data_IF_111705619451
#
_entry.id   IF_111705619451
#
_cell.length_a   1.000
_cell.length_b   1.000
_cell.length_c   1.000
_cell.angle_alpha   90.00
_cell.angle_beta   90.00
_cell.angle_gamma   90.00
#
_symmetry.space_group_name_H-M   'P 1'
#
loop_
_entity.id
_entity.type
_entity.pdbx_description
1 polymer ?
#
# COMPACT_ATOMS: atom_id res chain seq x y z
N UNK A 1 -2.02 -1.24 -20.97
CA UNK A 1 -1.30 -1.48 -19.63
C UNK A 1 -0.23 -2.49 -19.99
N UNK A 2 0.53 -3.39 -19.55
CA UNK A 2 1.46 -4.56 -19.08
C UNK A 2 1.03 -4.63 -17.83
N UNK A 3 0.34 -6.22 -17.94
CA UNK A 3 -0.15 -6.50 -16.50
C UNK A 3 0.80 -8.07 -16.96
N UNK A 4 1.80 -8.32 -15.83
CA UNK A 4 2.93 -9.21 -15.54
C UNK A 4 1.79 -10.62 -15.10
N UNK A 5 2.12 -11.70 -15.83
CA UNK A 5 1.57 -13.12 -15.18
C UNK A 5 3.48 -13.34 -14.48
N UNK A 6 3.09 -14.46 -13.71
CA UNK A 6 4.21 -14.77 -12.55
C UNK A 6 5.41 -14.89 -13.27
N UNK A 7 5.41 -15.55 -14.56
CA UNK A 7 6.50 -16.05 -15.38
C UNK A 7 7.29 -14.84 -16.30
N UNK A 8 6.38 -13.97 -16.33
CA UNK A 8 6.43 -12.63 -17.51
C UNK A 8 7.39 -11.82 -16.31
N UNK A 9 7.13 -11.61 -14.74
CA UNK A 9 7.60 -10.98 -13.75
C UNK A 9 8.80 -11.39 -13.40
N UNK A 10 8.94 -12.39 -13.30
CA UNK A 10 10.53 -13.49 -13.03
C UNK A 10 11.33 -13.35 -14.02
N UNK A 11 11.02 -12.99 -15.00
CA UNK A 11 12.22 -13.27 -16.26
C UNK A 11 12.34 -12.04 -16.16
N UNK A 12 12.05 -10.99 -15.94
CA UNK A 12 11.95 -9.49 -15.54
C UNK A 12 12.80 -9.17 -14.91
N UNK A 13 12.93 -9.70 -13.60
CA UNK A 13 14.12 -9.40 -12.48
C UNK A 13 15.05 -10.53 -12.82
N UNK A 14 15.30 -11.83 -13.16
CA UNK A 14 16.62 -12.59 -13.24
C UNK A 14 17.50 -11.88 -13.93
N UNK A 15 18.50 -12.25 -12.95
CA UNK A 15 19.92 -11.66 -13.34
C UNK A 15 20.06 -10.28 -13.20
N UNK A 16 19.17 -9.55 -12.60
CA UNK A 16 18.74 -7.93 -12.20
C UNK A 16 18.65 -7.52 -10.70
N UNK A 17 17.87 -8.08 -10.83
CA UNK A 17 17.57 -7.89 -8.75
C UNK A 17 17.79 -9.54 -7.91
N UNK A 18 18.49 -9.20 -6.93
CA UNK A 18 17.91 -10.28 -5.84
C UNK A 18 15.96 -10.39 -5.32
N UNK A 19 15.70 -11.55 -5.28
CA UNK A 19 14.07 -12.04 -4.95
C UNK A 19 14.14 -13.22 -4.84
N UNK A 20 13.00 -13.62 -4.15
CA UNK A 20 12.48 -14.82 -4.07
C UNK A 20 11.35 -15.47 -3.96
N UNK A 21 10.90 -16.48 -4.29
CA UNK A 21 9.48 -16.85 -4.84
C UNK A 21 8.68 -17.44 -2.96
N UNK A 22 7.60 -16.95 -2.44
CA UNK A 22 7.23 -17.48 -1.23
C UNK A 22 6.21 -18.32 -1.68
N UNK A 23 5.78 -19.51 -1.62
CA UNK A 23 4.44 -20.96 -1.90
C UNK A 23 4.18 -21.40 -1.15
N UNK A 24 2.40 -20.99 -1.39
CA UNK A 24 1.30 -21.95 -0.27
C UNK A 24 0.09 -22.27 -1.41
N UNK A 25 0.20 -23.59 -1.10
CA UNK A 25 -0.79 -24.32 -2.17
C UNK A 25 -0.62 -23.79 -3.83
N UNK A 26 -1.61 -23.44 -4.41
CA UNK A 26 -1.29 -22.62 -6.06
C UNK A 26 -1.28 -20.99 -5.65
N UNK A 27 -1.02 -20.66 -4.61
CA UNK A 27 -0.78 -19.09 -4.49
C UNK A 27 0.44 -19.09 -4.34
N UNK A 28 1.33 -17.79 -4.79
CA UNK A 28 2.81 -17.08 -4.99
C UNK A 28 2.76 -15.67 -4.61
N UNK A 29 4.01 -15.75 -3.89
CA UNK A 29 4.40 -14.01 -3.89
C UNK A 29 5.72 -13.69 -4.18
N UNK A 30 5.90 -12.89 -4.87
CA UNK A 30 7.56 -12.74 -5.11
C UNK A 30 8.24 -11.56 -4.46
N UNK A 31 8.99 -11.48 -3.25
CA UNK A 31 9.72 -10.62 -2.53
C UNK A 31 11.04 -10.38 -3.16
N UNK A 32 10.91 -9.04 -2.99
CA UNK A 32 12.28 -8.31 -4.01
C UNK A 32 13.62 -7.54 -2.82
N UNK A 33 14.45 -7.46 -3.04
CA UNK A 33 15.32 -6.65 -2.02
C UNK A 33 15.49 -5.25 -1.97
N UNK A 34 14.90 -5.14 -3.39
CA UNK A 34 15.03 -3.76 -3.62
C UNK A 34 13.73 -2.89 -3.43
N UNK A 35 14.08 -1.53 -2.31
CA UNK A 35 13.03 -1.80 -1.20
C UNK A 35 12.37 -2.54 -0.27
N UNK A 36 12.36 -3.57 -0.42
CA UNK A 36 12.13 -4.74 0.85
C UNK A 36 10.99 -5.19 0.06
N UNK A 37 10.65 -5.05 -1.35
CA UNK A 37 9.18 -5.41 -1.60
C UNK A 37 8.16 -6.61 -2.11
N UNK A 38 7.14 -6.57 -1.66
CA UNK A 38 6.72 -7.60 -2.21
C UNK A 38 6.00 -7.21 -3.76
N UNK A 39 6.54 -7.93 -4.80
CA UNK A 39 5.82 -7.12 -5.91
C UNK A 39 4.91 -7.94 -6.67
N UNK A 40 4.66 -9.19 -6.50
CA UNK A 40 3.47 -10.11 -6.96
C UNK A 40 2.95 -10.45 -6.42
N UNK A 41 1.73 -11.01 -6.26
CA UNK A 41 0.74 -11.85 -5.70
C UNK A 41 -0.08 -11.96 -6.27
N UNK A 42 -0.13 -13.43 -6.41
CA UNK A 42 -1.08 -14.61 -7.32
C UNK A 42 -1.02 -15.21 -6.80
N UNK A 43 -3.05 -15.48 -6.73
CA UNK A 43 -3.88 -16.07 -5.82
C UNK A 43 -3.70 -17.86 -6.66
N UNK A 44 -3.42 -17.77 -7.36
CA UNK A 44 -3.41 -19.27 -8.27
C UNK A 44 -2.64 -19.40 -9.56
N UNK A 45 -2.18 -20.49 -9.99
CA UNK A 45 -1.03 -20.43 -11.35
C UNK A 45 -1.44 -20.03 -12.23
N UNK A 46 -1.93 -19.37 -12.70
CA UNK A 46 -2.50 -18.93 -14.20
C UNK A 46 -3.25 -17.58 -14.01
N UNK A 47 -2.51 -16.86 -13.55
CA UNK A 47 -3.39 -15.10 -13.48
C UNK A 47 -2.09 -13.91 -13.61
N UNK A 48 -2.75 -12.77 -13.71
CA UNK A 48 -2.19 -11.77 -13.81
C UNK A 48 -2.14 -11.46 -12.37
N UNK A 49 -0.76 -10.46 -12.08
CA UNK A 49 -0.40 -9.85 -11.13
C UNK A 49 -1.58 -8.84 -10.49
N UNK A 50 -1.93 -9.21 -9.37
CA UNK A 50 -2.87 -8.31 -8.71
C UNK A 50 -1.97 -6.85 -8.07
N UNK A 51 -0.85 -6.75 -7.91
CA UNK A 51 -0.22 -5.76 -7.98
C UNK A 51 0.68 -5.09 -9.25
N UNK A 52 0.43 -4.11 -8.86
CA UNK A 52 1.16 -2.55 -10.30
C UNK A 52 2.73 -3.21 -10.09
N UNK A 53 3.16 -3.19 -11.18
CA UNK A 53 4.88 -3.15 -11.38
C UNK A 53 5.22 -2.37 -12.45
N UNK A 54 6.16 -1.55 -12.23
CA UNK A 54 6.40 -0.94 -13.99
C UNK A 54 6.85 -1.29 -15.19
N UNK A 55 5.88 -0.87 -15.80
CA UNK A 55 5.70 -1.38 -16.65
C UNK A 55 6.79 -1.39 -17.63
N UNK A 56 7.70 -0.45 -17.04
CA UNK A 56 9.64 -0.42 -17.63
C UNK A 56 10.63 -0.72 -17.00
N UNK A 57 9.74 -2.32 -16.22
CA UNK A 57 11.13 -2.69 -15.59
C UNK A 57 11.71 -3.52 -16.21
N UNK A 58 12.11 -3.20 -17.49
CA UNK A 58 13.31 -4.15 -17.66
C UNK A 58 14.46 -3.62 -18.57
N UNK A 59 13.79 -2.21 -18.50
CA UNK A 59 14.64 -0.65 -18.83
C UNK A 59 15.22 -0.25 -17.86
N UNK A 60 14.91 -0.50 -16.43
CA UNK A 60 14.96 0.58 -15.24
C UNK A 60 16.16 0.35 -15.21
N UNK A 61 16.93 1.50 -14.42
CA UNK A 61 18.13 1.74 -13.74
C UNK A 61 17.94 1.35 -12.27
N UNK A 62 18.53 0.44 -11.57
CA UNK A 62 17.93 0.07 -10.23
C UNK A 62 18.93 0.78 -9.08
N UNK A 63 19.95 1.58 -9.96
CA UNK A 63 20.70 2.38 -9.04
C UNK A 63 19.74 3.58 -9.06
N UNK A 64 19.44 4.12 -9.77
CA UNK A 64 18.68 5.50 -9.69
C UNK A 64 16.91 5.48 -9.32
N UNK A 65 16.33 4.11 -10.24
CA UNK A 65 15.26 4.18 -9.71
C UNK A 65 14.84 3.57 -8.48
N UNK A 66 13.30 4.21 -7.97
CA UNK A 66 12.78 4.07 -6.29
C UNK A 66 11.44 3.15 -6.26
N UNK A 67 10.54 3.45 -7.77
CA UNK A 67 9.62 2.75 -8.13
C UNK A 67 9.17 1.53 -9.55
N UNK A 68 9.52 0.35 -8.46
CA UNK A 68 9.63 -0.44 -9.49
C UNK A 68 8.01 -1.16 -9.11
N UNK A 69 7.14 -0.54 -7.88
CA UNK A 69 5.94 -1.59 -7.82
C UNK A 69 6.06 -2.17 -6.73
N UNK A 70 4.80 -2.93 -6.63
CA UNK A 70 4.75 -3.72 -5.32
C UNK A 70 4.03 -2.90 -4.14
N UNK A 71 4.10 -3.89 -3.12
CA UNK A 71 3.66 -3.24 -1.37
C UNK A 71 5.16 -3.11 -1.22
N UNK A 72 5.11 -1.92 -0.08
CA UNK A 72 6.34 -1.38 0.42
C UNK A 72 5.77 -0.41 2.09
N UNK A 73 6.56 -0.66 2.82
CA UNK A 73 7.04 0.02 3.89
C UNK A 73 7.52 1.41 4.13
N UNK A 74 7.04 2.51 4.75
CA UNK A 74 7.87 4.07 4.48
C UNK A 74 7.47 3.83 5.98
N UNK A 75 8.01 5.30 6.34
CA UNK A 75 7.59 6.45 7.31
C UNK A 75 6.85 8.03 6.85
N UNK A 76 5.95 8.04 7.86
CA UNK A 76 5.54 9.13 7.43
C UNK A 76 5.68 10.10 9.03
N UNK A 77 5.32 11.21 8.66
CA UNK A 77 4.81 12.10 8.00
C UNK A 77 5.24 12.43 6.41
N UNK A 78 4.89 12.20 5.52
CA UNK A 78 4.97 13.01 3.77
C UNK A 78 5.77 13.53 3.66
N UNK A 79 5.30 14.42 4.02
CA UNK A 79 5.64 16.37 4.21
C UNK A 79 7.15 16.56 4.83
N UNK A 80 7.38 16.08 5.93
CA UNK A 80 8.79 15.92 6.34
C UNK A 80 9.66 15.60 5.91
N UNK A 81 9.56 13.98 5.08
CA UNK A 81 10.47 13.34 4.54
C UNK A 81 10.60 13.03 3.13
N UNK A 82 9.63 13.75 2.70
CA UNK A 82 9.62 13.39 1.32
C UNK A 82 9.47 14.97 0.23
N UNK A 83 9.41 16.25 0.90
CA UNK A 83 9.37 17.60 0.23
C UNK A 83 11.17 18.13 0.79
N UNK A 84 11.71 18.29 -0.43
CA UNK A 84 12.82 19.02 0.42
C UNK A 84 12.81 20.63 0.66
N UNK A 85 11.38 21.20 0.54
CA UNK A 85 10.74 22.38 0.63
C UNK A 85 9.28 21.84 1.41
N UNK A 86 9.37 21.55 2.57
CA UNK A 86 8.13 21.02 3.04
C UNK A 86 7.36 21.88 3.58
N UNK A 87 7.70 23.47 3.51
CA UNK A 87 6.45 24.31 4.15
C UNK A 87 5.35 24.65 3.10
N UNK A 88 6.17 24.29 1.86
CA UNK A 88 5.39 24.78 0.52
C UNK A 88 5.24 23.67 -0.41
N UNK A 89 5.15 22.26 0.21
CA UNK A 89 5.35 21.21 -0.13
C UNK A 89 5.42 20.74 -1.96
N UNK A 90 7.37 21.32 -2.00
CA UNK A 90 7.65 21.40 -3.28
C UNK A 90 8.99 20.59 -3.53
N UNK A 91 9.51 19.77 -4.47
CA UNK A 91 10.63 19.42 -4.70
C UNK A 91 10.08 17.76 -4.24
N UNK A 92 9.05 16.89 -4.11
CA UNK A 92 9.38 16.04 -3.76
C UNK A 92 9.85 14.65 -4.50
N UNK A 93 10.07 13.83 -3.61
CA UNK A 93 11.68 12.99 -3.75
C UNK A 93 11.48 12.09 -2.62
N UNK A 94 12.20 10.86 -3.46
CA UNK A 94 11.50 9.62 -2.67
C UNK A 94 13.32 9.69 -1.87
N UNK A 95 13.35 8.77 -0.22
CA UNK A 95 14.56 9.50 0.19
C UNK A 95 15.35 8.11 -0.19
N UNK A 96 16.44 7.82 -0.73
CA UNK A 96 16.88 6.75 -1.38
C UNK A 96 17.73 6.05 -0.05
N UNK A 97 17.98 6.46 1.36
CA UNK A 97 17.82 5.70 2.85
C UNK A 97 16.99 4.88 3.35
N UNK A 98 15.47 5.28 2.48
CA UNK A 98 14.59 4.61 2.85
C UNK A 98 13.93 4.04 1.86
N UNK A 99 14.04 4.09 0.63
CA UNK A 99 13.66 3.10 -0.55
C UNK A 99 14.19 3.51 -1.56
N UNK A 100 15.04 2.68 -2.21
CA UNK A 100 14.80 1.46 -2.16
C UNK A 100 15.93 1.03 -0.85
N UNK A 101 16.13 1.82 -0.30
CA UNK A 101 17.37 1.34 0.52
C UNK A 101 18.43 0.14 0.17
N UNK A 102 18.79 -0.60 1.03
CA UNK A 102 20.11 -1.87 1.40
C UNK A 102 19.26 -2.99 1.49
N UNK A 103 17.78 -3.29 1.41
CA UNK A 103 17.38 -3.89 2.01
C UNK A 103 18.63 -5.76 1.65
N UNK A 104 18.39 -6.80 2.44
CA UNK A 104 19.21 -7.97 2.29
C UNK A 104 18.12 -9.17 3.00
N UNK A 105 17.99 -10.23 2.65
CA UNK A 105 17.30 -11.14 2.80
C UNK A 105 18.01 -12.18 3.48
N UNK A 106 17.74 -12.14 5.02
CA UNK A 106 18.60 -12.67 5.87
C UNK A 106 17.97 -14.03 6.42
N UNK A 107 16.77 -14.46 6.14
CA UNK A 107 16.24 -15.64 5.82
C UNK A 107 15.14 -15.66 5.27
N UNK A 108 15.23 -17.42 4.77
CA UNK A 108 13.87 -17.23 3.67
C UNK A 108 13.74 -18.77 4.52
N UNK A 109 12.14 -19.84 4.13
CA UNK A 109 11.68 -20.54 4.12
C UNK A 109 10.51 -20.88 2.91
N UNK A 110 9.97 -21.92 2.57
CA UNK A 110 9.12 -22.00 1.99
C UNK A 110 7.94 -20.91 1.42
N UNK A 111 7.63 -20.57 2.83
CA UNK A 111 6.54 -19.46 2.85
C UNK A 111 6.77 -18.39 3.98
N UNK A 112 8.01 -18.16 3.80
CA UNK A 112 8.34 -16.67 4.85
C UNK A 112 9.46 -16.36 4.62
N UNK A 113 10.20 -15.22 4.67
CA UNK A 113 11.13 -15.05 4.56
C UNK A 113 11.51 -13.38 5.79
N UNK A 114 12.41 -12.98 6.27
CA UNK A 114 12.97 -11.86 6.42
C UNK A 114 13.89 -10.88 5.98
N UNK A 115 13.70 -9.46 5.98
CA UNK A 115 14.51 -8.69 5.45
C UNK A 115 14.81 -7.50 6.06
N UNK A 116 16.39 -7.49 6.44
CA UNK A 116 16.93 -5.85 7.35
C UNK A 116 17.47 -4.90 5.77
N UNK A 117 17.57 -3.57 6.26
CA UNK A 117 18.12 -2.55 6.06
C UNK A 117 18.32 -1.44 7.58
N UNK A 118 19.67 -0.93 7.45
CA UNK A 118 19.75 0.41 7.85
C UNK A 118 19.14 1.50 7.07
N UNK A 119 18.45 2.57 7.79
CA UNK A 119 17.79 3.06 7.42
C UNK A 119 18.12 4.76 7.66
N UNK A 120 18.15 5.89 6.69
CA UNK A 120 18.32 6.80 6.77
C UNK A 120 17.94 8.10 6.26
N UNK A 121 17.40 8.73 7.18
CA UNK A 121 16.04 9.80 6.75
C UNK A 121 16.79 11.09 7.60
N UNK A 122 16.21 12.05 6.30
CA UNK A 122 17.03 13.82 7.10
C UNK A 122 15.33 14.46 6.81
N UNK A 123 14.86 15.05 8.05
CA UNK A 123 13.54 15.68 8.43
C UNK A 123 14.00 17.05 7.91
N UNK A 124 13.32 17.15 6.50
CA UNK A 124 13.30 18.54 5.70
C UNK A 124 12.99 19.50 6.28
N UNK A 125 12.26 20.22 7.04
CA UNK A 125 12.26 20.97 8.13
C UNK A 125 12.99 21.33 9.07
N UNK A 126 13.52 20.07 10.11
CA UNK A 126 14.54 20.49 11.18
C UNK A 126 16.12 20.73 10.38
N UNK A 127 16.31 19.62 9.33
CA UNK A 127 17.75 19.21 9.21
C UNK A 127 18.28 17.93 9.81
N UNK A 128 18.07 17.40 10.61
CA UNK A 128 18.11 16.98 11.64
C UNK A 128 17.96 15.52 10.63
N UNK A 129 18.61 14.39 10.67
CA UNK A 129 19.29 13.23 10.19
C UNK A 129 18.78 12.43 11.02
N UNK A 130 18.17 11.57 10.84
CA UNK A 130 17.84 10.17 11.89
C UNK A 130 18.43 8.58 11.46
N UNK A 131 18.73 8.22 12.11
CA UNK A 131 19.96 6.56 11.21
C UNK A 131 18.80 5.77 11.87
N UNK A 132 18.85 4.62 11.62
CA UNK A 132 18.06 3.44 12.11
C UNK A 132 18.22 1.91 11.49
N UNK A 133 16.98 1.28 12.13
CA UNK A 133 17.39 -0.10 11.37
C UNK A 133 15.27 -0.21 11.16
N UNK A 134 15.43 -1.48 9.90
CA UNK A 134 13.96 -1.30 9.51
C UNK A 134 14.26 -3.41 9.03
N UNK A 135 13.07 -3.88 9.98
CA UNK A 135 13.10 -5.50 9.67
C UNK A 135 11.86 -5.55 9.20
N UNK A 136 11.83 -5.98 7.76
CA UNK A 136 10.36 -6.52 7.47
C UNK A 136 10.07 -8.27 7.77
N UNK A 137 9.60 -8.81 8.32
CA UNK A 137 9.35 -10.32 8.24
C UNK A 137 7.90 -10.47 7.25
N UNK A 138 7.90 -11.33 6.37
CA UNK A 138 7.03 -11.44 5.45
C UNK A 138 6.48 -13.19 5.26
N UNK A 139 5.66 -13.45 5.75
CA UNK A 139 4.76 -14.84 5.70
C UNK A 139 3.61 -15.09 4.44
N UNK A 140 3.26 -16.04 3.98
CA UNK A 140 2.31 -16.66 3.30
C UNK A 140 1.38 -16.98 4.78
N UNK A 141 -0.17 -16.80 4.43
CA UNK A 141 -0.89 -17.31 5.62
C UNK A 141 -2.36 -18.07 4.86
N UNK A 142 -2.78 -19.43 6.33
CA UNK A 142 -3.75 -19.50 5.42
C UNK A 142 -5.01 -18.80 5.57
N UNK A 143 -5.80 -19.19 4.58
CA UNK A 143 -7.10 -18.49 4.56
C UNK A 143 -8.01 -18.04 5.64
N UNK A 144 -8.30 -16.82 6.53
CA UNK A 144 -9.03 -16.47 7.65
C UNK A 144 -10.34 -17.22 7.61
N UNK A 145 -11.11 -17.27 6.69
CA UNK A 145 -12.48 -16.74 6.12
C UNK A 145 -13.54 -17.99 5.32
N UNK A 146 -11.98 -18.73 4.75
CA UNK A 146 -12.78 -19.77 3.95
C UNK A 146 -13.90 -19.48 3.07
N UNK A 147 -13.18 -18.90 1.69
CA UNK A 147 -14.56 -18.80 0.98
C UNK A 147 -14.50 -19.44 -0.20
N UNK A 148 -13.49 -20.70 -0.69
CA UNK A 148 -13.26 -21.12 -1.34
C UNK A 148 -13.40 -21.34 -2.96
N UNK A 149 -12.28 -19.62 -3.25
CA UNK A 149 -11.99 -19.64 -4.16
C UNK A 149 -10.48 -19.37 -4.23
N UNK A 150 -9.43 -18.89 -5.41
CA UNK A 150 -8.02 -18.72 -5.34
C UNK A 150 -8.09 -17.18 -4.68
N UNK A 151 -6.93 -17.64 -3.75
CA UNK A 151 -6.60 -17.05 -2.76
C UNK A 151 -5.11 -17.02 -2.37
N UNK A 152 -4.52 -15.85 -2.07
CA UNK A 152 -3.14 -15.58 -1.26
C UNK A 152 -2.94 -14.05 -0.31
N UNK A 153 -2.59 -14.76 0.91
CA UNK A 153 -2.94 -14.19 1.39
C UNK A 153 -1.18 -14.42 2.66
N UNK A 154 -0.63 -12.46 2.84
CA UNK A 154 0.87 -12.05 3.14
C UNK A 154 0.06 -11.41 4.49
N UNK A 155 0.81 -12.00 5.89
CA UNK A 155 0.91 -11.50 6.85
C UNK A 155 2.66 -10.66 6.71
N UNK A 156 2.65 -9.49 7.04
CA UNK A 156 3.80 -8.54 7.16
C UNK A 156 4.12 -8.01 9.20
N UNK A 157 4.98 -8.22 9.37
CA UNK A 157 5.53 -7.76 10.72
C UNK A 157 6.35 -6.69 10.27
N UNK A 158 6.55 -5.88 11.09
CA UNK A 158 7.70 -4.29 10.76
C UNK A 158 7.95 -3.96 11.69
N UNK A 159 9.10 -4.39 11.62
CA UNK A 159 9.87 -3.59 13.45
C UNK A 159 11.27 -2.23 12.35
N UNK A 160 10.67 -1.29 12.86
CA UNK A 160 11.53 -0.05 12.66
C UNK A 160 11.84 0.95 14.14
N UNK A 161 13.44 0.87 14.09
CA UNK A 161 13.81 1.83 15.06
C UNK A 161 14.85 2.79 14.49
N UNK A 162 14.26 3.93 14.91
CA UNK A 162 15.74 5.12 14.44
C UNK A 162 15.52 5.49 16.56
N UNK A 163 17.29 5.91 15.67
CA UNK A 163 18.54 6.05 17.61
C UNK A 163 18.00 7.20 17.54
N UNK A 164 17.18 8.20 17.29
CA UNK A 164 16.82 9.41 17.87
C UNK A 164 15.47 8.94 18.82
N UNK A 165 15.24 9.50 20.09
CA UNK A 165 14.24 9.19 20.97
C UNK A 165 12.87 10.22 20.24
N UNK A 166 11.63 10.15 20.87
CA UNK A 166 10.77 10.62 20.91
C UNK A 166 10.33 11.64 18.98
N UNK A 167 10.47 10.73 18.19
CA UNK A 167 10.01 11.30 17.00
C UNK A 167 8.40 10.93 16.86
N UNK A 168 7.77 12.33 16.66
CA UNK A 168 6.58 12.47 16.38
C UNK A 168 6.12 11.82 14.41
N UNK A 169 6.50 10.62 14.50
CA UNK A 169 6.52 9.77 13.03
C UNK A 169 5.08 8.33 13.37
N UNK A 170 5.09 7.78 12.17
CA UNK A 170 4.15 6.67 12.30
C UNK A 170 5.05 6.01 10.80
N UNK A 171 4.55 4.48 11.03
CA UNK A 171 4.81 3.77 9.96
C UNK A 171 3.75 3.70 8.88
N UNK A 172 4.21 3.11 7.33
CA UNK A 172 3.48 3.79 6.46
C UNK A 172 3.58 2.50 5.25
N UNK A 173 2.53 1.99 5.01
CA UNK A 173 2.23 0.86 4.06
C UNK A 173 1.75 1.14 2.91
N UNK A 174 2.03 0.87 2.01
CA UNK A 174 1.72 1.06 0.94
C UNK A 174 0.86 0.23 -0.11
N UNK A 175 0.51 0.14 -0.61
CA UNK A 175 0.10 -1.48 -2.21
C UNK A 175 -0.15 -0.65 -3.16
N UNK A 176 1.00 -0.64 -3.83
CA UNK A 176 0.65 -0.14 -5.69
C UNK A 176 -0.50 -1.02 -6.39
N UNK A 177 -1.64 -0.89 -7.03
CA UNK A 177 -2.46 -1.80 -7.57
C UNK A 177 -2.97 -0.94 -9.31
N UNK A 178 -3.13 -2.49 -9.68
CA UNK A 178 -3.55 -2.21 -11.49
C UNK A 178 -4.60 -1.33 -11.32
N UNK A 179 -4.61 -0.90 -12.47
CA UNK A 179 -6.18 -0.40 -13.07
C UNK A 179 -6.09 -0.53 -14.42
N UNK A 180 -7.64 -0.82 -14.93
CA UNK A 180 -7.82 -0.93 -16.44
C UNK A 180 -7.65 0.24 -17.00
N UNK A 181 -7.28 1.74 -16.38
CA UNK A 181 -7.88 3.34 -16.82
C UNK A 181 -9.18 3.13 -16.42
N UNK A 182 -9.49 4.28 -17.56
CA UNK A 182 -10.71 4.96 -17.73
C UNK A 182 -11.99 3.85 -17.96
N UNK A 183 -11.80 3.42 -19.07
CA UNK A 183 -12.59 2.42 -19.09
C UNK A 183 -12.69 0.69 -18.78
N UNK A 184 -11.95 0.67 -17.64
CA UNK A 184 -12.40 -0.68 -16.36
C UNK A 184 -11.25 0.29 -15.38
N UNK A 185 -12.01 0.87 -14.79
CA UNK A 185 -11.34 1.68 -13.73
C UNK A 185 -11.43 0.51 -12.31
N UNK A 186 -10.40 0.19 -10.97
CA UNK A 186 -10.73 -0.12 -10.27
C UNK A 186 -11.66 0.80 -9.35
N UNK A 187 -12.16 0.12 -8.05
CA UNK A 187 -13.05 0.87 -7.36
C UNK A 187 -12.22 0.35 -5.58
N UNK A 188 -11.94 1.49 -5.46
CA UNK A 188 -11.61 1.25 -3.94
C UNK A 188 -12.48 1.33 -2.91
N UNK A 189 -12.68 0.31 -1.79
CA UNK A 189 -13.80 0.20 -0.64
C UNK A 189 -13.40 0.48 0.60
N UNK A 190 -13.77 1.71 1.54
CA UNK A 190 -13.38 1.74 2.74
C UNK A 190 -14.51 1.48 3.72
N UNK A 191 -14.78 0.80 4.65
CA UNK A 191 -15.75 0.88 5.73
C UNK A 191 -15.38 2.04 6.51
N UNK A 192 -16.27 2.80 6.68
CA UNK A 192 -16.79 3.68 8.47
C UNK A 192 -18.01 3.78 8.63
N UNK A 193 -17.62 4.71 10.13
CA UNK A 193 -18.57 5.01 10.52
C UNK A 193 -19.88 5.80 9.83
N UNK A 194 -21.10 5.80 10.17
CA UNK A 194 -22.18 6.37 10.04
C UNK A 194 -21.89 8.31 9.80
N UNK A 195 -22.38 8.94 8.53
CA UNK A 195 -22.06 9.90 7.68
C UNK A 195 -20.19 10.39 7.65
N UNK A 196 -19.88 9.55 7.03
CA UNK A 196 -18.16 9.74 6.85
C UNK A 196 -17.53 11.41 6.41
N UNK A 197 -16.64 11.94 6.41
CA UNK A 197 -16.11 13.27 5.87
C UNK A 197 -14.63 12.72 5.32
N UNK A 198 -14.90 11.92 4.27
CA UNK A 198 -13.47 12.19 3.69
C UNK A 198 -13.07 12.86 2.83
N UNK A 199 -11.53 13.02 3.27
CA UNK A 199 -11.17 14.37 2.59
C UNK A 199 -10.18 14.15 1.55
N UNK A 200 -9.91 15.40 0.67
CA UNK A 200 -8.65 15.64 -0.12
C UNK A 200 -7.72 15.98 0.16
N UNK A 201 -6.48 15.25 0.39
CA UNK A 201 -5.25 15.40 0.76
C UNK A 201 -4.28 16.56 -0.55
N UNK A 202 -4.74 16.50 -1.91
CA UNK A 202 -3.82 17.64 -2.56
C UNK A 202 -4.84 18.15 -3.33
N UNK A 203 -6.06 18.09 -3.80
CA UNK A 203 -6.96 18.99 -4.69
C UNK A 203 -8.26 18.06 -3.83
N UNK A 204 -9.70 19.37 -4.25
CA UNK A 204 -11.25 18.73 -4.45
C UNK A 204 -10.91 17.46 -5.40
N UNK A 205 -11.83 16.26 -4.85
CA UNK A 205 -12.17 14.72 -4.99
C UNK A 205 -13.64 15.13 -6.32
N UNK A 206 -13.87 15.25 -7.39
CA UNK A 206 -14.71 15.61 -8.19
C UNK A 206 -15.66 14.07 -7.71
N UNK A 207 -17.09 14.49 -7.90
CA UNK A 207 -18.31 13.76 -7.35
C UNK A 207 -18.47 12.19 -8.26
N UNK A 208 -17.79 12.32 -9.75
CA UNK A 208 -17.53 11.17 -9.98
C UNK A 208 -16.71 10.19 -10.19
N UNK A 209 -15.56 10.78 -8.60
CA UNK A 209 -14.98 9.61 -8.00
C UNK A 209 -14.85 8.82 -6.85
N UNK A 210 -15.53 9.67 -6.34
CA UNK A 210 -16.05 9.55 -5.38
C UNK A 210 -17.31 9.24 -4.48
N UNK A 211 -17.55 8.37 -3.68
CA UNK A 211 -18.88 8.30 -3.45
C UNK A 211 -19.07 7.79 -1.85
N UNK A 212 -20.03 8.89 -0.93
CA UNK A 212 -19.83 8.88 0.09
C UNK A 212 -21.54 7.96 0.79
N UNK A 213 -21.31 6.37 1.07
CA UNK A 213 -22.28 6.06 2.03
C UNK A 213 -22.49 6.43 3.07
N UNK A 214 -23.72 5.87 3.81
CA UNK A 214 -23.96 5.52 4.99
C UNK A 214 -22.72 5.03 5.96
N UNK A 215 -21.86 3.78 5.44
CA UNK A 215 -21.17 3.01 5.93
C UNK A 215 -19.94 2.67 5.12
N UNK A 216 -19.75 2.78 4.30
CA UNK A 216 -18.79 3.32 3.16
C UNK A 216 -18.31 4.57 2.43
N UNK A 217 -16.94 4.42 2.10
CA UNK A 217 -16.87 5.45 0.87
C UNK A 217 -15.96 4.58 -0.14
N UNK A 218 -16.21 4.99 -1.24
CA UNK A 218 -15.54 3.93 -2.73
C UNK A 218 -15.26 5.56 -3.95
N UNK A 219 -13.69 5.16 -3.78
CA UNK A 219 -12.90 5.83 -4.85
C UNK A 219 -12.70 5.67 -5.78
N UNK A 220 -12.68 6.15 -7.25
CA UNK A 220 -12.03 5.67 -8.66
C UNK A 220 -10.93 5.51 -8.33
N UNK A 221 -9.88 4.79 -9.07
CA UNK A 221 -8.61 4.64 -9.43
C UNK A 221 -8.50 3.94 -11.37
N UNK A 222 -8.66 5.15 -11.90
CA UNK A 222 -9.12 5.15 -13.45
C UNK A 222 -7.53 5.67 -13.85
N UNK A 223 -6.36 6.05 -12.89
CA UNK A 223 -4.95 6.77 -13.42
C UNK A 223 -4.86 7.47 -14.69
N UNK A 224 -6.01 8.59 -14.49
CA UNK A 224 -6.30 9.82 -15.45
C UNK A 224 -5.74 11.19 -14.77
N UNK A 225 -5.53 11.11 -13.54
CA UNK A 225 -5.42 12.23 -13.15
C UNK A 225 -5.08 12.11 -11.10
N UNK A 226 -4.09 13.02 -11.23
CA UNK A 226 -3.81 12.69 -9.64
C UNK A 226 -4.70 13.76 -8.25
N UNK A 227 -5.27 12.52 -7.65
CA UNK A 227 -5.97 12.86 -6.72
C UNK A 227 -5.39 11.89 -5.11
N UNK A 228 -5.70 12.34 -4.25
CA UNK A 228 -4.83 11.35 -2.67
C UNK A 228 -6.40 11.60 -2.08
N UNK A 229 -7.30 10.78 -1.38
CA UNK A 229 -8.42 10.14 -1.00
C UNK A 229 -7.77 10.45 0.50
N UNK A 230 -8.32 10.42 1.78
CA UNK A 230 -7.91 10.15 2.99
C UNK A 230 -9.24 10.27 3.62
N UNK A 231 -9.19 9.40 5.26
CA UNK A 231 -10.31 9.01 6.04
C UNK A 231 -9.65 8.75 7.32
N UNK A 232 -10.35 9.75 7.94
CA UNK A 232 -10.03 10.20 9.56
C UNK A 232 -10.20 9.16 10.28
N UNK A 233 -9.50 9.37 11.77
CA UNK A 233 -9.37 8.06 12.35
C UNK A 233 -11.22 8.23 13.37
N UNK A 234 -11.99 9.58 12.80
CA UNK A 234 -13.29 9.17 13.77
C UNK A 234 -13.77 9.14 13.01
N UNK A 235 -13.66 8.47 12.14
CA UNK A 235 -14.84 8.04 10.63
C UNK A 235 -14.25 6.99 10.48
N UNK A 236 -13.49 6.03 11.22
CA UNK A 236 -13.47 4.45 11.45
C UNK A 236 -14.20 3.89 12.42
N UNK A 237 -14.92 2.59 11.86
CA UNK A 237 -15.15 2.03 13.16
C UNK A 237 -13.80 0.84 13.67
N UNK A 238 -13.68 0.77 14.18
CA UNK A 238 -12.28 0.07 14.91
C UNK A 238 -12.72 -1.02 15.78
N UNK A 239 -13.89 -0.75 16.27
CA UNK A 239 -14.82 -2.06 16.79
C UNK A 239 -14.41 -3.48 15.56
N UNK A 240 -13.81 -3.11 14.29
CA UNK A 240 -14.31 -4.60 13.10
C UNK A 240 -12.99 -4.18 12.40
N UNK A 241 -11.99 -4.43 13.14
CA UNK A 241 -10.60 -4.16 11.83
C UNK A 241 -10.28 -3.06 10.99
N UNK A 242 -9.42 -2.58 11.25
CA UNK A 242 -8.77 -1.01 9.96
C UNK A 242 -8.55 -1.58 8.73
N UNK A 243 -9.37 -1.58 7.25
CA UNK A 243 -9.53 -2.04 6.61
C UNK A 243 -9.72 -0.80 5.32
N UNK A 244 -9.01 -1.43 4.25
CA UNK A 244 -9.11 -0.62 3.27
C UNK A 244 -8.96 -1.78 1.84
N UNK A 245 -10.16 -2.31 0.84
CA UNK A 245 -10.01 -2.90 0.01
C UNK A 245 -10.01 -2.39 -1.61
N UNK A 246 -9.87 -3.02 -2.61
CA UNK A 246 -9.53 -2.94 -4.12
C UNK A 246 -10.02 -4.14 -5.21
N UNK A 247 -11.52 -3.50 -5.26
CA UNK A 247 -11.84 -4.38 -6.33
C UNK A 247 -11.89 -4.46 -7.86
N UNK A 248 -11.45 -5.44 -8.74
CA UNK A 248 -11.32 -4.80 -9.68
C UNK A 248 -11.52 -5.73 -10.68
N UNK A 249 -12.57 -5.88 -12.30
CA UNK A 249 -12.44 -6.25 -12.97
C UNK A 249 -11.49 -6.69 -13.88
N UNK A 250 -10.99 -7.82 -14.07
CA UNK A 250 -9.16 -8.72 -14.57
C UNK A 250 -9.48 -8.15 -16.03
N UNK A 251 -8.15 -7.28 -16.79
CA UNK A 251 -8.55 -6.73 -18.13
C UNK A 251 -8.53 -8.16 -18.93
N UNK A 252 -9.35 -8.07 -20.10
CA UNK A 252 -9.38 -9.53 -20.83
C UNK A 252 -9.94 -10.81 -20.14
N UNK A 253 -10.79 -10.23 -18.85
CA UNK A 253 -11.30 -11.45 -18.23
C UNK A 253 -12.41 -11.55 -17.91
N UNK A 254 -13.64 -12.49 -17.55
CA UNK A 254 -14.61 -11.95 -16.51
C UNK A 254 -14.69 -12.24 -15.48
N UNK A 255 -13.24 -12.26 -14.82
CA UNK A 255 -12.82 -12.45 -13.60
C UNK A 255 -12.93 -10.84 -12.94
N UNK A 256 -12.31 -11.00 -11.55
CA UNK A 256 -12.52 -9.73 -10.85
C UNK A 256 -11.45 -10.26 -9.87
N UNK A 257 -10.76 -8.64 -9.44
CA UNK A 257 -9.56 -9.14 -8.57
C UNK A 257 -10.23 -8.70 -7.20
N UNK A 258 -9.74 -8.71 -5.91
CA UNK A 258 -9.82 -8.29 -5.04
C UNK A 258 -8.71 -8.64 -4.13
N UNK A 259 -8.18 -7.01 -3.64
CA UNK A 259 -7.27 -6.86 -2.55
C UNK A 259 -8.11 -6.21 -1.63
N UNK A 260 -7.49 -7.11 -0.56
CA UNK A 260 -8.02 -6.00 0.88
C UNK A 260 -6.70 -6.18 1.89
N UNK A 261 -6.57 -4.78 2.61
CA UNK A 261 -5.52 -4.74 3.32
C UNK A 261 -5.70 -4.41 4.95
N UNK A 262 -5.18 -4.94 5.60
CA UNK A 262 -5.88 -4.92 7.06
C UNK A 262 -4.50 -4.63 8.06
N UNK A 263 -5.12 -3.92 9.07
CA UNK A 263 -4.58 -3.74 10.03
C UNK A 263 -5.13 -3.77 11.69
N UNK A 264 -4.82 -4.19 12.81
CA UNK A 264 -5.18 -3.34 14.09
C UNK A 264 -4.14 -2.63 14.71
N UNK A 265 -2.87 -2.09 13.84
CA UNK A 265 -2.26 -1.46 14.35
C UNK A 265 -2.06 0.08 13.60
N UNK A 266 -3.21 0.70 13.89
CA UNK A 266 -3.07 1.65 13.40
C UNK A 266 -3.74 3.14 14.32
N UNK A 267 -3.08 4.41 14.23
CA UNK A 267 -3.49 5.23 15.30
C UNK A 267 -4.98 5.46 15.35
N UNK A 268 -5.38 5.43 16.26
CA UNK A 268 -6.88 5.76 17.00
C UNK A 268 -7.54 6.86 16.81
N UNK A 269 -6.80 8.24 16.95
CA UNK A 269 -6.83 9.49 17.17
C UNK A 269 -6.01 10.25 16.03
N UNK A 270 -6.71 11.23 15.81
CA UNK A 270 -5.48 12.48 15.46
C UNK A 270 -4.10 13.09 16.12
N UNK A 271 -4.47 12.49 17.68
CA UNK A 271 -3.11 12.78 18.34
C UNK A 271 -2.15 11.54 18.20
N UNK A 272 -2.38 10.84 17.50
CA UNK A 272 -1.40 9.42 17.37
C UNK A 272 -1.61 9.24 15.61
N UNK A 273 -1.23 10.48 14.66
CA UNK A 273 -1.50 10.98 13.03
C UNK A 273 -0.49 11.81 12.98
N UNK A 274 0.56 11.58 12.06
CA UNK A 274 0.94 12.75 12.11
C UNK A 274 1.40 13.44 10.46
N UNK A 275 0.49 12.14 9.77
CA UNK A 275 0.52 12.79 7.95
C UNK A 275 -0.81 13.42 7.73
N UNK A 276 -0.54 14.41 7.10
CA UNK A 276 -1.40 15.88 6.69
C UNK A 276 -1.49 15.84 5.36
N UNK A 277 -2.78 16.58 5.00
CA UNK A 277 -3.00 17.32 4.06
C UNK A 277 -2.40 18.02 3.72
N UNK A 278 -2.09 18.21 2.50
CA UNK A 278 -1.51 19.96 2.01
C UNK A 278 -2.13 21.00 1.97
N UNK A 279 -3.40 21.02 2.04
CA UNK A 279 -4.34 22.70 1.97
C UNK A 279 -4.59 22.58 3.36
N UNK A 280 -4.94 21.99 4.33
CA UNK A 280 -5.25 22.03 5.19
C UNK A 280 -4.35 21.36 6.52
N UNK A 281 -2.88 21.30 6.62
CA UNK A 281 -2.29 20.33 7.75
C UNK A 281 -2.57 20.63 8.68
N UNK A 282 -3.07 21.39 9.47
CA UNK A 282 -3.63 21.23 10.91
C UNK A 282 -5.23 20.96 11.19
N UNK A 283 -5.86 20.16 10.48
CA UNK A 283 -7.14 19.91 10.20
C UNK A 283 -7.15 18.58 9.56
N UNK A 284 -6.86 17.87 8.42
CA UNK A 284 -7.08 16.83 8.01
C UNK A 284 -5.96 16.03 8.07
N UNK A 285 -6.24 14.92 8.66
CA UNK A 285 -5.37 14.12 9.27
C UNK A 285 -5.86 12.60 9.01
N UNK A 286 -5.65 11.75 8.00
CA UNK A 286 -6.23 10.48 7.63
C UNK A 286 -4.98 9.97 7.80
N UNK A 287 -5.85 8.03 8.47
CA UNK A 287 -5.15 7.10 8.49
C UNK A 287 -5.26 5.85 7.47
N UNK A 288 -6.48 5.74 6.63
CA UNK A 288 -6.45 5.68 5.52
C UNK A 288 -6.74 6.31 4.04
N UNK A 289 -5.69 5.83 3.52
CA UNK A 289 -5.70 6.75 2.18
C UNK A 289 -5.48 6.03 1.14
N UNK A 290 -6.18 6.41 -0.18
CA UNK A 290 -5.69 6.09 -1.30
C UNK A 290 -5.35 7.34 -2.78
N UNK A 291 -4.62 6.67 -3.64
CA UNK A 291 -4.01 7.85 -4.29
C UNK A 291 -4.36 7.28 -5.33
N UNK A 292 -4.75 7.72 -6.55
CA UNK A 292 -4.80 7.39 -8.11
C UNK A 292 -3.68 8.79 -9.18
N UNK A 293 -3.13 8.18 -9.70
CA UNK A 293 -1.90 8.81 -10.53
C UNK A 293 -2.60 9.53 -11.52
N UNK A 294 -1.30 10.08 -12.42
CA UNK A 294 -1.65 10.90 -13.78
C UNK A 294 -1.96 9.42 -14.92
N UNK A 295 -2.42 10.24 -16.08
CA UNK A 295 -2.64 9.49 -17.20
C UNK A 295 -1.29 8.55 -17.77
N UNK A 296 -1.76 7.59 -18.44
CA UNK A 296 -0.18 7.39 -19.26
C UNK A 296 0.75 7.82 -20.24
N UNK A 297 -0.08 8.74 -20.84
CA UNK A 297 0.20 9.87 -21.57
C UNK A 297 1.45 11.10 -20.95
N UNK A 298 1.15 11.42 -19.75
CA UNK A 298 1.50 11.84 -18.98
C UNK A 298 2.93 11.49 -18.19
N UNK A 299 2.77 10.58 -17.65
CA UNK A 299 3.43 9.40 -16.99
C UNK A 299 3.38 8.10 -17.28
N UNK A 300 4.40 7.66 -17.35
CA UNK A 300 4.65 5.91 -17.46
C UNK A 300 4.61 5.37 -15.85
N UNK A 301 4.02 6.62 -14.77
CA UNK A 301 3.78 5.87 -13.52
C UNK A 301 2.01 5.92 -13.17
N UNK A 302 1.43 4.74 -13.98
CA UNK A 302 0.02 4.74 -14.06
C UNK A 302 -0.44 3.65 -13.02
N UNK A 303 -0.53 3.76 -11.62
CA UNK A 303 -0.74 3.12 -10.53
C UNK A 303 -1.60 4.17 -10.01
N UNK A 304 -2.64 3.04 -9.09
CA UNK A 304 -3.71 3.19 -7.77
C UNK A 304 -2.51 3.02 -6.34
N UNK A 305 -3.12 3.61 -5.09
CA UNK A 305 -2.50 2.90 -4.26
C UNK A 305 -3.67 2.77 -3.01
N UNK A 306 -3.55 1.73 -2.13
CA UNK A 306 -4.26 1.75 -0.73
C UNK A 306 -3.03 1.94 -0.21
N UNK A 307 -3.29 2.58 1.54
CA UNK A 307 -2.15 2.90 2.29
C UNK A 307 -3.33 2.96 3.72
N UNK A 308 -1.83 2.33 4.54
CA UNK A 308 -2.69 2.91 5.83
C UNK A 308 -1.25 2.99 6.70
N UNK A 309 -1.80 4.28 7.56
CA UNK A 309 -0.97 4.51 8.24
C UNK A 309 -0.94 3.32 9.65
N UNK A 310 0.11 3.13 10.47
CA UNK A 310 0.51 2.18 11.30
C UNK A 310 0.71 3.32 12.48
N UNK A 311 0.80 2.34 13.63
CA UNK A 311 0.70 2.74 15.04
C UNK A 311 2.22 3.95 14.90
N UNK A 312 1.97 5.11 16.08
CA UNK A 312 3.28 5.66 16.08
C UNK A 312 3.91 5.43 17.18
N UNK A 313 5.12 5.73 16.15
CA UNK A 313 6.32 5.24 17.40
C UNK A 313 6.58 5.41 18.81
N UNK A 314 6.92 4.88 19.51
CA UNK A 314 6.94 5.09 20.86
C UNK A 314 8.70 5.21 21.82
N UNK A 315 8.89 5.81 22.64
CA UNK A 315 10.21 6.00 22.69
C UNK A 315 10.41 4.73 23.32
N UNK A 316 11.55 3.91 23.38
CA UNK A 316 11.87 2.46 24.02
C UNK A 316 13.39 2.63 23.95
N UNK A 317 13.78 2.91 25.80
CA UNK A 317 15.77 2.65 25.41
C UNK A 317 16.83 3.75 24.90
N UNK A 318 15.70 5.05 24.74
CA UNK A 318 16.05 6.50 23.81
C UNK A 318 16.41 6.25 22.55
N UNK A 319 15.35 5.95 21.99
CA UNK A 319 15.10 5.60 20.10
C UNK A 319 13.62 5.71 20.34
N UNK A 320 13.38 5.96 19.23
CA UNK A 320 11.69 5.88 18.77
C UNK A 320 11.85 4.24 17.75
N UNK A 321 10.57 3.74 18.31
CA UNK A 321 10.41 2.19 17.64
C UNK A 321 8.95 2.27 17.62
N UNK A 322 8.88 1.80 16.23
CA UNK A 322 7.41 1.02 15.45
C UNK A 322 7.17 0.13 15.26
N UNK A 323 6.09 -0.72 15.88
CA UNK A 323 6.30 -2.69 15.79
C UNK A 323 5.15 -2.41 15.49
N UNK A 324 4.96 -3.21 13.88
CA UNK A 324 3.34 -3.62 13.48
C UNK A 324 2.89 -4.56 13.17
N UNK A 325 1.51 -5.07 13.07
CA UNK A 325 1.49 -6.21 12.39
C UNK A 325 0.14 -5.71 11.27
N UNK A 326 0.35 -5.94 10.31
CA UNK A 326 -0.43 -5.95 9.25
C UNK A 326 -0.46 -7.17 7.81
N UNK A 327 -1.60 -7.09 7.06
CA UNK A 327 -2.07 -8.34 6.24
C UNK A 327 -2.61 -7.87 4.98
N UNK A 328 -2.18 -8.59 3.85
CA UNK A 328 -2.61 -8.24 2.70
C UNK A 328 -3.49 -9.58 1.92
N UNK A 329 -4.60 -9.41 1.72
CA UNK A 329 -5.21 -10.36 1.14
C UNK A 329 -5.40 -10.48 -0.47
N UNK A 330 -5.30 -11.21 -1.35
CA UNK A 330 -5.48 -11.26 -2.74
C UNK A 330 -6.55 -12.09 -3.19
N UNK A 331 -7.69 -11.83 -4.08
CA UNK A 331 -8.81 -13.30 -4.14
C UNK A 331 -9.50 -13.00 -5.49
N UNK A 332 -9.21 -13.85 -6.20
CA UNK A 332 -9.38 -13.67 -7.85
C UNK A 332 -10.87 -15.10 -7.91
N UNK A 333 -11.79 -14.33 -8.84
CA UNK A 333 -13.12 -15.51 -8.87
C UNK A 333 -14.20 -14.71 -9.70
N UNK A 334 -15.09 -15.03 -9.68
CA UNK A 334 -16.35 -14.49 -10.72
C UNK A 334 -17.08 -12.84 -9.97
N UNK A 335 -17.73 -12.11 -10.75
CA UNK A 335 -18.28 -11.21 -10.02
C UNK A 335 -18.72 -11.13 -8.37
N UNK A 336 -19.93 -12.29 -8.37
CA UNK A 336 -20.38 -12.51 -7.43
C UNK A 336 -19.75 -13.68 -6.46
N UNK A 337 -18.62 -14.11 -6.56
CA UNK A 337 -17.94 -14.92 -5.63
C UNK A 337 -16.77 -13.71 -5.20
N UNK A 338 -16.41 -12.48 -5.63
CA UNK A 338 -15.62 -11.77 -4.97
C UNK A 338 -16.38 -11.10 -4.42
N UNK A 339 -17.81 -10.34 -4.55
CA UNK A 339 -18.70 -9.76 -4.20
C UNK A 339 -19.04 -9.90 -2.66
N UNK A 340 -19.13 -11.39 -2.66
CA UNK A 340 -19.35 -12.24 -1.30
C UNK A 340 -18.30 -11.90 -0.31
N UNK A 341 -17.14 -12.18 -0.92
CA UNK A 341 -15.62 -11.52 -0.13
C UNK A 341 -15.78 -10.19 0.21
N UNK A 342 -16.09 -9.67 -0.39
CA UNK A 342 -16.19 -8.17 -0.22
C UNK A 342 -17.36 -7.46 1.09
N UNK A 343 -17.76 -8.76 1.04
CA UNK A 343 -18.90 -8.55 1.87
C UNK A 343 -19.13 -8.90 3.38
N UNK A 344 -17.63 -10.25 3.28
CA UNK A 344 -17.35 -10.82 4.45
C UNK A 344 -16.47 -10.31 5.21
N UNK A 345 -15.43 -9.39 3.99
CA UNK A 345 -14.38 -8.62 5.01
C UNK A 345 -14.88 -7.17 5.32
N UNK A 346 -15.31 -6.24 4.23
CA UNK A 346 -15.52 -4.75 4.86
C UNK A 346 -17.17 -5.18 5.25
N UNK A 347 -18.12 -5.80 5.29
CA UNK A 347 -19.36 -5.62 5.41
C UNK A 347 -20.36 -4.74 4.85
N UNK A 348 -19.84 -4.54 3.10
CA UNK A 348 -20.47 -3.98 2.37
C UNK A 348 -21.03 -4.68 1.37
N UNK A 349 -22.67 -5.05 0.99
CA UNK A 349 -23.08 -6.14 0.08
C UNK A 349 -23.37 -5.06 -1.07
N UNK A 350 -23.30 -5.48 -2.19
CA UNK A 350 -23.18 -5.52 -3.78
C UNK A 350 -22.97 -3.90 -3.57
N UNK A 351 -21.49 -3.54 -3.87
CA UNK A 351 -20.74 -2.05 -3.31
C UNK A 351 -21.42 -1.83 -4.94
N UNK A 352 -21.33 -0.50 -5.23
CA UNK A 352 -21.15 -0.22 -6.64
C UNK A 352 -19.69 0.56 -7.40
N UNK A 353 -19.66 -0.15 -7.97
CA UNK A 353 -18.24 -0.21 -8.77
C UNK A 353 -18.35 1.06 -9.52
N UNK A 354 -16.94 1.92 -9.83
CA UNK A 354 -17.04 2.92 -11.20
C UNK A 354 -16.84 2.28 -12.34
#
# INVERSE_FOLDING_TARGET
MNYFTKNALINSLENRLAFIELNYNDSTIIVSEHGGRVLGIFPKKECINLLWVNPAIEDLDFKKEWNIGGDRYWISPERLFFYKNPELWEDWFCPVGLDPANYKITSSTKTSCSLNTDVSLTNQLTKEAYKGKITRSISLIEEPINTGIPYCGIQYMEDCTLFTPNLNINGWTLTQVISGGMDNPGTVLIPTNGNPKPQSYFRPIPSNRLSVSSNYVAFKIDVNDIYKLAIRPEDIDFSRSEKIGYVLKIPESDEYGFLVKISDAMPKSQDECFDVSRDHPDADIGVIQSYNSESPDKSFLNFGEIELQLNMFKNFNHKSCGIAKHQLFGYIGTRDEVFGVVEKYLDIRNPALF
#
